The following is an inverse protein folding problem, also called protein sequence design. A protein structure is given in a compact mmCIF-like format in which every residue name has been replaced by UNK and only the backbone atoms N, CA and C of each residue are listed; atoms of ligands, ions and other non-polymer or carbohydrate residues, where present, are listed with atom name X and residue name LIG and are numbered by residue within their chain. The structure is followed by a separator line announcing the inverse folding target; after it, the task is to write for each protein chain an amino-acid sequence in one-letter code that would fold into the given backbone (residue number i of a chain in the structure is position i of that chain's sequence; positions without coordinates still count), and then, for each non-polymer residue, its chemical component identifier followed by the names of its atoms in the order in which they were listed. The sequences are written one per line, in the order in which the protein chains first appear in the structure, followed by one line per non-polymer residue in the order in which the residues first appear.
data_IF_227180942999
#
_entry.id   IF_227180942999
#
_cell.length_a   1.000
_cell.length_b   1.000
_cell.length_c   1.000
_cell.angle_alpha   90.00
_cell.angle_beta   90.00
_cell.angle_gamma   90.00
#
_symmetry.space_group_name_H-M   'P 1'
#
loop_
_entity.id
_entity.type
_entity.pdbx_description
1 polymer ?
#
# COMPACT_ATOMS: atom_id res chain seq x y z
N UNK A 1 13.51 22.28 8.13
CA UNK A 1 14.31 23.07 6.35
C UNK A 1 13.24 23.72 5.64
N UNK A 2 13.66 25.06 4.95
CA UNK A 2 13.08 25.76 4.39
C UNK A 2 12.87 24.94 2.98
N UNK A 3 11.17 24.31 2.56
CA UNK A 3 11.75 23.57 1.16
C UNK A 3 11.64 24.42 0.01
N UNK A 4 12.96 23.61 -0.87
CA UNK A 4 13.08 24.14 -2.31
C UNK A 4 12.30 24.01 -3.03
N UNK A 5 12.37 24.91 -4.23
CA UNK A 5 10.90 23.71 -5.52
C UNK A 5 12.23 23.47 -6.12
N UNK A 6 11.90 22.29 -6.95
CA UNK A 6 12.48 21.62 -7.71
C UNK A 6 11.96 22.30 -9.34
N UNK A 7 12.77 21.99 -10.56
CA UNK A 7 12.20 22.04 -11.82
C UNK A 7 11.36 21.34 -11.99
N UNK A 8 10.62 21.18 -12.96
CA UNK A 8 9.32 20.74 -13.54
C UNK A 8 10.13 18.91 -14.54
N UNK A 9 10.84 19.19 -15.07
CA UNK A 9 11.45 17.87 -15.65
C UNK A 9 12.37 17.05 -14.70
N UNK A 10 12.70 17.57 -13.74
CA UNK A 10 13.32 16.36 -12.32
C UNK A 10 12.14 16.09 -11.30
N UNK A 11 10.87 16.62 -11.50
CA UNK A 11 9.73 16.42 -11.14
C UNK A 11 9.07 14.73 -11.66
N UNK A 12 8.95 15.38 -12.85
CA UNK A 12 8.84 14.54 -13.90
C UNK A 12 9.40 12.80 -13.41
N UNK A 13 10.62 13.26 -13.71
CA UNK A 13 11.31 12.33 -13.60
C UNK A 13 11.07 11.38 -12.61
N UNK A 14 11.32 12.01 -11.14
CA UNK A 14 10.80 11.24 -10.02
C UNK A 14 9.69 10.75 -9.95
N UNK A 15 8.97 11.05 -10.53
CA UNK A 15 7.46 10.58 -10.08
C UNK A 15 7.17 9.88 -11.57
N UNK A 16 8.28 9.05 -12.49
CA UNK A 16 8.42 7.95 -13.34
C UNK A 16 8.79 6.57 -12.29
N UNK A 17 9.77 7.02 -11.73
CA UNK A 17 10.73 6.27 -10.44
C UNK A 17 9.87 6.01 -9.86
N UNK A 18 9.18 6.86 -8.64
CA UNK A 18 8.27 6.43 -8.11
C UNK A 18 6.70 5.52 -8.41
N UNK A 19 6.11 5.95 -9.52
CA UNK A 19 5.41 4.85 -10.46
C UNK A 19 6.05 3.47 -10.17
N UNK A 20 6.87 3.27 -11.20
CA UNK A 20 7.93 2.15 -11.55
C UNK A 20 7.41 1.21 -10.01
N UNK A 21 7.71 2.09 -8.77
CA UNK A 21 7.55 1.30 -7.49
C UNK A 21 6.14 1.24 -6.97
N UNK A 22 5.06 1.48 -7.48
CA UNK A 22 3.72 1.59 -7.33
C UNK A 22 3.63 2.89 -5.98
N UNK A 23 4.44 3.85 -6.18
CA UNK A 23 3.98 5.06 -5.24
C UNK A 23 3.66 6.26 -6.14
N UNK A 24 1.88 6.69 -6.00
CA UNK A 24 1.38 7.52 -6.78
C UNK A 24 0.75 8.75 -5.68
N UNK A 25 1.72 8.71 -4.63
CA UNK A 25 0.69 9.94 -3.98
C UNK A 25 1.32 11.65 -4.14
N UNK A 26 0.53 12.08 -3.86
CA UNK A 26 0.49 13.87 -4.09
C UNK A 26 1.85 14.25 -3.70
N UNK A 27 2.42 13.83 -2.19
CA UNK A 27 3.37 14.13 -1.53
C UNK A 27 3.95 12.98 -0.94
N UNK A 28 5.09 12.75 -1.18
CA UNK A 28 5.89 11.74 -0.79
C UNK A 28 7.50 12.37 0.04
N UNK A 29 7.55 11.51 1.42
CA UNK A 29 9.16 11.99 2.06
C UNK A 29 9.90 10.89 1.82
N UNK A 30 11.00 11.28 1.15
CA UNK A 30 12.10 10.17 1.08
C UNK A 30 13.40 10.86 1.64
N UNK A 31 13.58 9.84 3.03
CA UNK A 31 15.00 9.89 3.92
C UNK A 31 15.83 9.14 3.25
N UNK A 32 16.83 9.63 3.16
CA UNK A 32 18.10 8.99 2.31
C UNK A 32 18.74 8.25 3.41
N UNK A 33 18.95 8.68 5.14
CA UNK A 33 19.78 8.72 6.18
C UNK A 33 19.18 7.16 6.40
N UNK A 34 17.80 7.00 6.65
CA UNK A 34 17.04 5.71 7.06
C UNK A 34 16.49 4.31 5.70
N UNK A 35 16.92 5.30 4.13
CA UNK A 35 16.90 4.56 3.85
C UNK A 35 14.71 4.47 3.57
N UNK A 36 14.04 5.36 3.82
CA UNK A 36 12.74 4.85 3.78
C UNK A 36 12.31 6.15 2.98
N UNK A 37 10.92 5.83 2.74
CA UNK A 37 9.65 6.13 1.62
C UNK A 37 8.64 6.44 2.58
N UNK A 38 8.30 7.81 2.91
CA UNK A 38 7.33 7.96 3.98
C UNK A 38 5.82 8.68 3.00
N UNK A 39 4.49 8.61 2.96
CA UNK A 39 3.96 9.18 2.67
C UNK A 39 2.52 9.91 3.17
N UNK A 40 2.62 11.29 3.18
CA UNK A 40 1.60 11.91 3.58
C UNK A 40 0.19 11.31 3.84
N UNK A 41 -0.40 10.72 4.88
CA UNK A 41 -2.03 10.52 5.11
C UNK A 41 -2.95 11.92 4.82
N UNK A 42 -2.94 11.71 2.97
CA UNK A 42 -3.54 13.52 2.82
C UNK A 42 -5.29 12.65 2.36
N UNK A 43 -5.84 12.37 3.29
CA UNK A 43 -7.12 12.20 2.84
C UNK A 43 -8.33 11.58 3.80
N UNK A 44 -9.46 12.57 3.78
CA UNK A 44 -10.77 11.92 4.73
C UNK A 44 -11.15 11.09 4.33
N UNK A 45 -10.71 10.14 3.76
CA UNK A 45 -10.96 8.46 3.91
C UNK A 45 -9.87 7.60 4.94
N UNK A 46 -10.62 7.54 5.78
CA UNK A 46 -10.38 6.45 6.99
C UNK A 46 -10.67 5.37 6.44
N UNK A 47 -9.37 4.75 7.48
CA UNK A 47 -8.48 3.39 6.63
C UNK A 47 -9.78 2.46 6.16
N UNK A 48 -10.97 2.94 7.02
CA UNK A 48 -12.17 2.12 7.10
C UNK A 48 -12.75 2.42 5.44
N UNK A 49 -12.73 2.73 4.90
CA UNK A 49 -13.48 3.22 3.23
C UNK A 49 -12.66 2.86 2.35
N UNK A 50 -11.34 2.45 2.37
CA UNK A 50 -10.60 1.48 1.85
C UNK A 50 -10.55 -0.14 2.11
N UNK A 51 -10.66 -0.38 3.41
CA UNK A 51 -11.29 -1.53 4.17
C UNK A 51 -12.16 -2.22 3.56
N UNK A 52 -13.61 -1.77 3.18
CA UNK A 52 -14.66 -1.62 2.80
C UNK A 52 -14.87 -1.77 1.55
N UNK A 53 -13.80 -1.16 0.81
CA UNK A 53 -13.90 -1.37 -0.52
C UNK A 53 -13.05 -2.86 -0.98
N UNK A 54 -11.92 -2.80 -0.52
CA UNK A 54 -10.66 -3.86 -0.85
C UNK A 54 -11.32 -5.68 -0.21
N UNK A 55 -12.63 -5.40 0.77
CA UNK A 55 -13.43 -6.61 0.82
C UNK A 55 -12.07 -7.35 1.95
N UNK A 56 -11.78 -6.45 2.80
CA UNK A 56 -10.43 -7.17 4.24
C UNK A 56 -11.78 -8.00 4.45
N UNK A 57 -10.86 -8.96 5.04
CA UNK A 57 -11.37 -10.44 5.68
C UNK A 57 -10.96 -10.14 7.12
N UNK A 58 -12.20 -10.04 7.99
CA UNK A 58 -11.78 -10.03 9.61
C UNK A 58 -10.33 -11.38 9.98
N UNK A 59 -9.72 -11.02 10.75
CA UNK A 59 -8.81 -12.84 11.26
C UNK A 59 -9.34 -13.57 11.55
N UNK A 60 -10.48 -13.37 12.19
CA UNK A 60 -11.82 -14.62 12.33
C UNK A 60 -12.33 -15.22 10.84
N UNK A 61 -12.20 -14.32 9.80
CA UNK A 61 -12.95 -14.88 8.49
C UNK A 61 -11.70 -15.32 7.69
N UNK A 62 -10.55 -15.08 7.97
CA UNK A 62 -9.38 -15.61 7.60
C UNK A 62 -8.98 -16.71 7.86
N UNK A 63 -9.51 -17.27 9.60
CA UNK A 63 -9.15 -18.30 10.28
C UNK A 63 -10.12 -19.28 9.41
N UNK A 64 -11.31 -19.00 9.10
CA UNK A 64 -12.54 -19.58 8.54
C UNK A 64 -12.08 -20.54 6.67
N UNK A 65 -11.69 -19.62 6.36
CA UNK A 65 -11.12 -19.50 4.62
C UNK A 65 -10.04 -20.82 5.16
N UNK A 66 -9.12 -20.71 6.05
CA UNK A 66 -7.64 -21.46 5.98
C UNK A 66 -8.41 -23.13 6.60
N UNK A 67 -8.84 -23.25 7.23
CA UNK A 67 -10.18 -24.31 8.02
C UNK A 67 -10.52 -24.98 6.59
N UNK A 68 -11.63 -24.12 5.58
CA UNK A 68 -11.92 -24.84 4.58
C UNK A 68 -11.16 -25.15 3.49
N UNK A 69 -10.29 -24.09 3.06
CA UNK A 69 -9.31 -25.37 2.01
C UNK A 69 -8.46 -25.81 2.96
N UNK A 70 -8.13 -25.76 4.33
CA UNK A 70 -7.46 -27.23 4.68
C UNK A 70 -8.52 -28.69 4.25
N UNK A 71 -9.72 -28.24 5.07
CA UNK A 71 -10.20 -29.68 4.88
C UNK A 71 -10.90 -30.21 3.39
N UNK A 72 -11.10 -28.89 1.62
CA UNK A 72 -11.28 -29.21 1.11
C UNK A 72 -9.73 -30.18 0.12
N UNK A 73 -8.58 -29.87 1.10
CA UNK A 73 -7.40 -30.87 0.48
C UNK A 73 -7.24 -32.55 1.46
N UNK A 74 -8.05 -32.29 2.39
CA UNK A 74 -7.85 -33.81 2.58
C UNK A 74 -8.89 -34.43 2.15
N UNK A 75 -9.76 -33.94 1.48
CA UNK A 75 -10.71 -34.38 0.47
C UNK A 75 -10.24 -34.60 -1.09
N UNK A 76 -9.08 -33.92 -1.32
CA UNK A 76 -8.65 -34.38 -2.53
C UNK A 76 -7.60 -35.49 -2.83
N UNK A 77 -6.99 -35.93 -1.54
CA UNK A 77 -6.28 -37.15 -0.98
C UNK A 77 -6.86 -38.32 -0.53
N UNK A 78 -7.95 -38.04 -0.73
CA UNK A 78 -8.73 -39.80 -0.79
C UNK A 78 -9.39 -40.27 -1.62
#
# INVERSE_FOLDING_TARGET
MLPQKMDADTVKELRNILRKVNITYPRVIIDFNQETVEMEETGDCSVDDLLQSAGVLSPERIKELKDEVGRMREDWDR
#
